data_IF_119450161850
#
_entry.id   IF_119450161850
#
_cell.length_a   1.000
_cell.length_b   1.000
_cell.length_c   1.000
_cell.angle_alpha   90.00
_cell.angle_beta   90.00
_cell.angle_gamma   90.00
#
_symmetry.space_group_name_H-M   'P 1'
#
loop_
_entity.id
_entity.type
_entity.pdbx_description
1 polymer ?
#
# COMPACT_ATOMS: atom_id res chain seq x y z
N UNK A 1 2.65 39.07 21.49
CA UNK A 1 3.35 40.00 20.09
C UNK A 1 4.01 39.41 19.02
N UNK A 2 4.85 38.39 18.83
CA UNK A 2 5.09 37.59 17.88
C UNK A 2 4.71 37.86 16.51
N UNK A 3 2.99 36.56 17.08
CA UNK A 3 2.14 36.41 15.76
C UNK A 3 1.39 37.97 15.60
N UNK A 4 1.35 39.01 16.35
CA UNK A 4 1.18 40.39 16.08
C UNK A 4 1.90 41.09 14.91
N UNK A 5 3.13 40.46 15.21
CA UNK A 5 4.28 41.29 14.28
C UNK A 5 4.34 40.59 12.83
N UNK A 6 3.93 39.21 13.16
CA UNK A 6 4.08 38.33 11.63
C UNK A 6 2.65 38.65 10.71
N UNK A 7 1.44 39.02 11.60
CA UNK A 7 0.53 39.21 10.43
C UNK A 7 0.96 40.65 10.54
N UNK A 8 1.45 41.60 11.23
CA UNK A 8 1.76 43.12 10.02
C UNK A 8 2.70 42.94 9.31
N UNK A 9 3.60 42.06 9.05
CA UNK A 9 4.57 41.29 8.10
C UNK A 9 3.24 40.74 7.26
N UNK A 10 2.65 40.39 7.02
CA UNK A 10 2.33 39.28 6.04
C UNK A 10 1.20 40.59 5.78
N UNK A 11 0.62 42.05 6.36
CA UNK A 11 0.12 42.57 5.87
C UNK A 11 0.92 43.48 4.94
N UNK A 12 2.11 43.96 5.31
CA UNK A 12 2.96 45.17 4.95
C UNK A 12 3.57 43.91 3.46
N UNK A 13 4.07 42.72 3.59
CA UNK A 13 4.07 42.22 2.59
C UNK A 13 3.36 42.63 1.57
N UNK A 14 1.47 42.06 1.94
CA UNK A 14 0.48 42.09 0.45
C UNK A 14 0.14 43.40 0.37
N UNK A 15 0.59 44.36 0.63
CA UNK A 15 0.61 46.15 0.54
C UNK A 15 1.89 46.73 -0.80
N UNK A 16 2.72 45.70 -0.41
CA UNK A 16 3.98 46.21 -1.16
C UNK A 16 4.06 45.07 -2.22
N UNK A 17 3.43 44.53 -2.24
CA UNK A 17 3.31 43.73 -3.59
C UNK A 17 1.77 44.00 -4.25
N UNK A 18 1.00 44.59 -3.88
CA UNK A 18 0.18 45.32 -4.76
C UNK A 18 0.54 46.60 -5.10
N UNK A 19 1.46 47.82 -4.77
CA UNK A 19 2.01 48.75 -5.25
C UNK A 19 2.99 48.16 -6.12
N UNK A 20 3.79 47.17 -5.85
CA UNK A 20 4.02 46.55 -6.85
C UNK A 20 3.31 46.59 -8.23
N UNK A 21 2.03 45.81 -8.34
CA UNK A 21 1.53 45.55 -9.14
C UNK A 21 0.78 46.96 -10.04
N UNK A 22 0.67 48.11 -9.00
CA UNK A 22 0.00 49.46 -9.48
C UNK A 22 0.84 50.13 -10.25
N UNK A 23 2.56 49.57 -10.20
CA UNK A 23 3.64 50.13 -10.24
C UNK A 23 3.55 49.69 -11.63
N UNK A 24 3.41 48.46 -12.03
CA UNK A 24 3.64 47.60 -13.79
C UNK A 24 2.49 48.22 -13.86
N UNK A 25 1.39 48.25 -13.87
CA UNK A 25 0.28 48.83 -14.53
C UNK A 25 0.74 50.47 -14.84
N UNK A 26 0.99 51.34 -13.96
CA UNK A 26 1.72 52.55 -14.52
C UNK A 26 2.57 52.87 -15.81
N UNK A 27 3.59 52.00 -15.36
CA UNK A 27 4.51 51.59 -16.45
C UNK A 27 4.10 51.29 -17.59
N UNK A 28 2.86 50.01 -17.66
CA UNK A 28 2.69 50.08 -18.97
C UNK A 28 1.94 51.10 -19.93
N UNK A 29 1.28 51.82 -18.56
CA UNK A 29 0.25 53.04 -19.72
C UNK A 29 1.12 53.49 -20.12
N UNK A 30 2.25 53.86 -19.61
CA UNK A 30 3.28 55.11 -19.85
C UNK A 30 4.06 54.25 -21.30
N UNK A 31 5.15 53.17 -21.16
CA UNK A 31 5.16 52.56 -22.25
C UNK A 31 4.33 52.11 -23.78
N UNK A 32 2.83 51.96 -23.15
CA UNK A 32 2.05 51.92 -24.49
C UNK A 32 1.30 53.08 -25.04
N UNK A 33 1.27 54.57 -23.95
CA UNK A 33 0.64 55.52 -24.67
C UNK A 33 1.68 56.65 -24.68
N UNK A 34 2.75 56.88 -24.09
CA UNK A 34 3.80 57.96 -23.94
C UNK A 34 4.72 57.72 -24.93
N UNK A 35 5.42 56.64 -24.38
CA UNK A 35 6.42 56.59 -25.10
C UNK A 35 6.54 56.42 -26.79
N UNK A 36 5.40 55.92 -27.83
CA UNK A 36 5.18 56.04 -28.74
C UNK A 36 4.87 57.46 -29.29
N UNK A 37 4.45 58.50 -28.31
CA UNK A 37 4.30 59.93 -28.60
C UNK A 37 5.80 60.58 -28.78
N UNK A 38 6.53 60.30 -27.59
CA UNK A 38 7.69 60.84 -27.53
C UNK A 38 8.88 60.40 -28.47
N UNK A 39 8.48 59.23 -29.44
CA UNK A 39 9.35 58.42 -30.44
C UNK A 39 8.63 59.30 -31.41
N UNK A 40 7.54 59.22 -31.67
CA UNK A 40 7.16 60.13 -33.05
C UNK A 40 7.80 61.84 -32.78
N UNK A 41 7.24 62.29 -32.04
CA UNK A 41 7.80 63.71 -32.06
C UNK A 41 9.81 63.78 -32.05
N UNK A 42 10.44 62.33 -31.08
CA UNK A 42 11.79 62.73 -31.54
C UNK A 42 11.96 62.56 -33.25
N UNK A 43 11.45 61.62 -33.87
CA UNK A 43 11.94 61.43 -35.03
C UNK A 43 11.41 62.56 -36.36
N UNK A 44 10.33 63.46 -35.59
CA UNK A 44 9.97 64.56 -36.65
C UNK A 44 11.02 65.26 -36.05
N UNK A 45 11.41 65.72 -34.96
CA UNK A 45 12.58 66.63 -34.39
C UNK A 45 14.00 66.36 -34.97
N UNK A 46 14.43 64.85 -35.34
CA UNK A 46 15.32 64.15 -36.43
C UNK A 46 15.43 64.92 -37.48
N UNK A 47 14.30 64.28 -38.50
CA UNK A 47 14.07 64.18 -39.98
C UNK A 47 14.17 65.88 -40.11
N UNK A 48 13.28 66.71 -39.57
CA UNK A 48 12.88 67.80 -40.05
C UNK A 48 14.05 68.99 -39.57
N UNK A 49 14.88 69.06 -38.12
CA UNK A 49 15.98 69.45 -37.75
C UNK A 49 17.46 69.47 -37.38
N UNK A 50 17.51 68.06 -37.68
CA UNK A 50 18.51 67.22 -37.60
C UNK A 50 19.03 66.83 -36.04
N UNK A 51 17.99 66.94 -35.32
CA UNK A 51 18.46 67.44 -33.66
C UNK A 51 18.60 66.03 -33.22
N UNK A 52 19.95 65.54 -32.98
CA UNK A 52 20.34 64.02 -32.43
C UNK A 52 19.64 64.03 -30.93
N UNK A 53 19.62 65.27 -30.25
CA UNK A 53 19.52 65.63 -28.53
C UNK A 53 18.02 64.52 -28.14
N UNK A 54 17.08 64.93 -29.17
CA UNK A 54 15.57 64.51 -28.60
C UNK A 54 15.49 62.88 -28.40
N UNK A 55 16.75 62.30 -29.55
CA UNK A 55 16.22 60.52 -29.43
C UNK A 55 17.34 60.17 -28.24
N UNK A 56 18.16 60.76 -27.41
CA UNK A 56 19.04 60.76 -26.77
C UNK A 56 18.11 60.96 -25.22
N UNK A 57 17.27 62.00 -25.21
CA UNK A 57 16.21 62.14 -23.95
C UNK A 57 14.84 61.14 -24.15
N UNK A 58 14.73 60.46 -25.28
CA UNK A 58 14.04 59.22 -24.96
C UNK A 58 14.61 58.33 -24.84
N UNK A 59 15.40 57.78 -24.76
CA UNK A 59 16.61 56.74 -24.62
C UNK A 59 16.80 57.04 -22.78
N UNK A 60 17.01 58.07 -22.62
CA UNK A 60 17.72 58.22 -20.99
C UNK A 60 16.07 58.14 -20.37
N UNK A 61 15.05 58.69 -21.00
CA UNK A 61 13.38 58.09 -20.07
C UNK A 61 13.46 57.20 -19.96
N UNK A 62 13.79 56.02 -20.95
CA UNK A 62 13.53 54.40 -21.38
C UNK A 62 14.09 54.17 -19.80
N UNK A 63 15.82 54.46 -19.77
CA UNK A 63 16.68 53.91 -18.81
C UNK A 63 16.11 54.62 -17.27
N UNK A 64 16.22 55.61 -17.32
CA UNK A 64 15.54 55.58 -15.67
C UNK A 64 13.55 55.01 -15.70
N UNK A 65 12.94 55.03 -16.54
CA UNK A 65 11.45 54.34 -15.75
C UNK A 65 11.77 53.10 -15.75
N UNK A 66 12.55 52.24 -16.65
CA UNK A 66 13.44 50.96 -16.22
C UNK A 66 13.83 50.72 -14.61
N UNK A 67 14.73 52.17 -14.29
CA UNK A 67 15.39 51.97 -13.22
C UNK A 67 14.50 51.99 -11.81
N UNK A 68 13.09 52.89 -12.22
CA UNK A 68 12.68 53.35 -11.32
C UNK A 68 11.59 51.77 -10.98
N UNK A 69 11.14 51.37 -11.93
CA UNK A 69 10.32 50.11 -11.55
C UNK A 69 11.29 48.70 -10.83
N UNK A 70 12.21 48.61 -11.82
CA UNK A 70 13.28 47.86 -10.60
C UNK A 70 13.45 47.82 -9.17
N UNK A 71 13.62 49.36 -8.90
CA UNK A 71 13.81 49.68 -7.36
C UNK A 71 12.38 49.36 -6.99
N UNK A 72 11.44 49.64 -7.54
CA UNK A 72 9.81 49.46 -6.85
C UNK A 72 10.00 47.54 -6.45
N UNK A 73 10.42 46.83 -7.30
CA UNK A 73 10.18 45.40 -7.58
C UNK A 73 10.88 45.09 -6.30
N UNK A 74 11.33 45.25 -6.26
CA UNK A 74 12.41 45.06 -5.46
C UNK A 74 12.24 45.56 -3.53
N UNK A 75 11.58 46.40 -3.81
CA UNK A 75 11.06 46.65 -2.31
C UNK A 75 10.33 45.60 -1.14
N UNK A 76 9.40 45.13 -1.96
CA UNK A 76 8.48 43.62 -1.32
C UNK A 76 9.75 42.61 -0.71
N UNK A 77 10.60 42.60 -1.63
CA UNK A 77 12.18 41.21 -1.46
C UNK A 77 12.83 41.70 -0.40
N UNK A 78 12.92 43.32 -0.44
CA UNK A 78 13.67 43.87 0.82
C UNK A 78 13.22 44.15 1.82
N UNK A 79 12.14 44.41 2.21
CA UNK A 79 10.95 44.64 3.24
C UNK A 79 11.28 42.85 4.06
N UNK A 80 10.60 41.96 3.56
CA UNK A 80 10.90 40.57 3.86
C UNK A 80 11.85 40.23 4.17
N UNK A 81 13.13 40.39 3.61
CA UNK A 81 14.43 40.27 4.19
C UNK A 81 15.18 40.73 5.41
N UNK A 82 14.65 41.97 5.57
CA UNK A 82 14.83 43.33 6.49
C UNK A 82 13.92 42.06 7.92
N UNK A 83 12.76 42.34 7.72
CA UNK A 83 12.15 41.43 9.09
C UNK A 83 12.20 40.28 9.40
N UNK A 84 12.69 39.48 8.18
CA UNK A 84 13.14 37.75 8.08
C UNK A 84 14.62 37.93 9.16
N UNK A 85 15.69 38.15 8.90
CA UNK A 85 16.30 39.48 9.95
C UNK A 85 16.10 39.86 11.55
N UNK A 86 15.02 40.58 11.37
CA UNK A 86 14.74 41.42 12.37
C UNK A 86 14.16 40.18 13.69
N UNK A 87 13.08 39.48 12.97
CA UNK A 87 12.28 38.40 14.07
C UNK A 87 13.24 37.13 13.80
N UNK A 88 14.60 36.90 13.66
CA UNK A 88 15.40 36.11 13.57
C UNK A 88 14.87 34.81 13.70
N UNK A 89 13.66 34.65 12.31
CA UNK A 89 13.51 33.40 11.63
C UNK A 89 14.10 32.27 11.73
N UNK A 90 15.38 32.51 10.67
CA UNK A 90 16.79 31.54 10.38
C UNK A 90 17.32 31.07 12.27
N UNK A 91 17.09 31.68 13.52
CA UNK A 91 16.91 30.93 14.26
C UNK A 91 16.22 30.52 15.33
N UNK A 92 15.20 30.76 14.49
CA UNK A 92 13.44 30.16 15.34
C UNK A 92 13.69 28.89 14.13
N UNK A 93 13.48 28.94 13.32
CA UNK A 93 13.48 27.37 12.20
C UNK A 93 14.71 26.63 12.71
N UNK A 94 15.70 27.20 13.03
CA UNK A 94 17.09 26.13 13.39
C UNK A 94 16.71 25.34 14.86
N UNK A 95 15.86 26.42 15.34
CA UNK A 95 15.26 25.55 16.91
C UNK A 95 14.05 24.66 16.17
N UNK A 96 13.33 24.80 15.85
CA UNK A 96 11.86 23.85 15.43
C UNK A 96 12.37 22.66 14.67
N UNK A 97 13.70 23.27 13.88
CA UNK A 97 14.24 21.79 12.77
C UNK A 97 15.01 20.94 14.09
N UNK A 98 15.19 20.92 15.03
CA UNK A 98 16.33 20.88 16.09
C UNK A 98 15.13 19.76 17.47
N UNK A 99 14.20 20.39 17.60
CA UNK A 99 13.07 19.70 18.19
C UNK A 99 12.62 19.18 17.48
N UNK A 100 12.25 19.04 16.06
CA UNK A 100 11.14 18.04 15.22
C UNK A 100 12.15 16.61 15.23
N UNK A 101 13.36 16.71 14.96
CA UNK A 101 14.63 15.52 14.15
C UNK A 101 14.47 14.99 16.72
N UNK A 102 14.63 15.63 17.70
CA UNK A 102 14.77 15.08 18.78
C UNK A 102 12.94 13.96 18.92
N UNK A 103 12.49 14.64 18.36
CA UNK A 103 11.21 13.88 18.59
C UNK A 103 11.23 12.70 17.50
N UNK A 104 11.05 12.98 16.10
CA UNK A 104 11.30 11.87 15.73
C UNK A 104 12.42 11.25 15.72
N UNK A 105 13.16 11.06 16.45
CA UNK A 105 14.21 10.05 17.01
C UNK A 105 13.49 9.56 17.83
N UNK A 106 12.89 9.93 19.22
CA UNK A 106 12.26 9.05 20.10
C UNK A 106 11.63 8.53 19.79
N UNK A 107 10.29 8.65 18.84
CA UNK A 107 9.65 8.30 18.06
C UNK A 107 9.87 6.97 17.58
N UNK A 108 10.85 6.99 16.61
CA UNK A 108 11.74 5.69 16.24
C UNK A 108 11.67 4.78 17.11
N UNK A 109 12.91 4.71 18.02
CA UNK A 109 13.53 4.61 19.16
C UNK A 109 12.32 4.01 19.51
N UNK A 110 11.45 4.49 20.14
CA UNK A 110 9.98 4.04 20.90
C UNK A 110 9.03 2.66 20.08
N UNK A 111 9.21 2.83 19.11
CA UNK A 111 8.61 1.91 17.86
C UNK A 111 9.56 0.41 17.63
N UNK A 112 10.45 0.89 17.56
CA UNK A 112 12.11 0.07 17.68
C UNK A 112 12.14 -1.22 18.74
N UNK A 113 11.85 0.06 20.10
CA UNK A 113 11.81 -0.81 21.42
C UNK A 113 10.49 -1.81 21.43
N UNK A 114 9.22 -1.11 21.00
CA UNK A 114 7.97 -1.78 20.94
C UNK A 114 7.89 -3.06 20.05
N UNK A 115 9.00 -3.26 19.21
CA UNK A 115 8.78 -4.46 17.31
C UNK A 115 10.01 -5.53 18.59
N UNK A 116 11.32 -5.23 19.43
CA UNK A 116 11.62 -5.60 19.89
C UNK A 116 11.03 -6.40 21.02
N UNK A 117 9.86 -5.88 21.80
CA UNK A 117 9.40 -6.51 22.90
C UNK A 117 8.10 -7.55 22.61
N UNK A 118 7.35 -7.37 21.50
CA UNK A 118 6.72 -7.91 20.59
C UNK A 118 7.47 -9.10 20.07
N UNK A 119 8.94 -8.91 19.59
CA UNK A 119 9.72 -10.23 18.97
C UNK A 119 9.87 -10.97 20.10
N UNK A 120 10.08 -10.49 21.42
CA UNK A 120 10.64 -11.17 22.32
C UNK A 120 9.34 -12.04 23.10
N UNK A 121 8.46 -11.64 23.04
CA UNK A 121 7.05 -12.03 23.52
C UNK A 121 6.30 -13.17 22.03
N UNK A 122 6.70 -12.94 21.37
CA UNK A 122 6.50 -13.74 20.61
C UNK A 122 7.07 -15.37 20.31
N UNK A 123 8.35 -14.84 20.34
CA UNK A 123 9.58 -15.93 20.86
C UNK A 123 9.36 -16.94 22.48
N UNK A 124 9.05 -16.21 23.29
CA UNK A 124 8.24 -16.98 24.32
C UNK A 124 7.19 -17.80 24.43
N UNK A 125 6.36 -17.32 23.62
CA UNK A 125 4.92 -17.56 23.14
C UNK A 125 4.79 -19.13 22.34
N UNK A 126 5.98 -18.70 21.17
CA UNK A 126 6.81 -19.81 20.30
C UNK A 126 7.35 -21.23 21.39
N UNK A 127 7.73 -20.62 22.45
CA UNK A 127 8.71 -21.86 23.02
C UNK A 127 7.88 -22.14 24.14
N UNK A 128 7.02 -21.64 24.90
CA UNK A 128 5.66 -22.33 25.52
C UNK A 128 4.60 -23.07 25.09
N UNK A 129 4.61 -22.71 23.67
CA UNK A 129 3.67 -23.56 22.72
C UNK A 129 4.80 -24.97 21.85
N UNK A 130 5.76 -25.11 21.73
CA UNK A 130 6.70 -26.08 21.71
C UNK A 130 6.89 -27.09 22.95
N UNK A 131 6.79 -26.28 24.03
CA UNK A 131 7.25 -27.01 25.46
C UNK A 131 5.39 -27.71 25.56
N UNK A 132 4.87 -27.17 25.35
CA UNK A 132 3.11 -27.93 26.05
C UNK A 132 2.58 -28.99 24.81
N UNK A 133 3.12 -28.66 23.50
CA UNK A 133 3.53 -30.23 22.55
C UNK A 133 4.45 -31.21 22.66
N UNK A 134 5.41 -30.85 22.95
CA UNK A 134 6.65 -31.72 23.66
C UNK A 134 5.70 -32.41 24.69
N UNK A 135 5.13 -31.91 25.44
CA UNK A 135 4.75 -32.80 27.14
C UNK A 135 3.16 -33.85 26.27
N UNK A 136 2.11 -32.95 25.31
CA UNK A 136 1.07 -33.97 25.19
C UNK A 136 1.51 -34.67 24.17
N UNK A 137 2.74 -34.68 23.49
CA UNK A 137 3.11 -36.07 22.45
C UNK A 137 4.22 -36.56 23.09
N UNK A 138 4.80 -36.70 24.19
CA UNK A 138 5.17 -37.95 25.34
C UNK A 138 4.13 -38.51 25.99
N UNK A 139 2.93 -37.90 26.36
CA UNK A 139 1.36 -38.25 27.28
C UNK A 139 0.88 -38.87 26.16
N UNK A 140 0.68 -38.86 24.81
CA UNK A 140 0.09 -39.23 23.90
C UNK A 140 1.00 -40.89 23.32
N UNK A 141 2.65 -40.53 23.42
CA UNK A 141 3.41 -41.40 23.20
C UNK A 141 3.14 -42.84 23.95
N UNK A 142 2.89 -42.20 25.26
CA UNK A 142 2.74 -43.15 26.87
C UNK A 142 1.11 -44.25 26.77
N UNK A 143 0.51 -43.23 25.97
CA UNK A 143 -1.27 -44.15 26.04
C UNK A 143 -1.03 -44.88 24.49
N UNK A 144 -0.31 -44.48 23.92
CA UNK A 144 -0.13 -45.51 22.27
C UNK A 144 0.25 -46.90 22.86
N UNK A 145 1.68 -47.34 24.11
CA UNK A 145 2.16 -47.92 24.26
C UNK A 145 1.57 -48.71 24.87
N UNK A 146 0.55 -47.87 25.80
CA UNK A 146 -0.18 -48.89 26.94
C UNK A 146 -1.42 -49.59 25.97
N UNK A 147 -1.83 -49.11 24.76
CA UNK A 147 -2.68 -49.89 23.93
C UNK A 147 -2.23 -50.64 22.92
N UNK A 148 -0.97 -50.72 22.47
CA UNK A 148 0.02 -51.41 21.88
C UNK A 148 0.43 -53.12 23.17
N UNK A 149 0.66 -52.17 24.00
CA UNK A 149 0.49 -53.81 25.10
C UNK A 149 -0.75 -54.34 25.13
N UNK A 150 -1.68 -53.51 25.16
CA UNK A 150 -3.35 -54.42 25.52
C UNK A 150 -3.71 -55.13 23.47
N UNK A 151 -2.62 -54.44 22.76
CA UNK A 151 -3.08 -55.37 20.94
C UNK A 151 -2.26 -56.66 21.32
N UNK A 152 -0.92 -56.21 21.79
CA UNK A 152 -0.11 -57.65 21.52
C UNK A 152 -0.53 -58.59 22.43
N UNK A 153 -1.40 -58.68 23.54
CA UNK A 153 -1.58 -59.78 24.19
C UNK A 153 -3.15 -60.19 23.33
N UNK A 154 -3.89 -59.64 22.59
CA UNK A 154 -4.94 -60.18 21.57
C UNK A 154 -4.68 -60.64 20.65
N UNK A 155 -3.39 -60.22 20.02
CA UNK A 155 -2.70 -60.86 18.34
C UNK A 155 -2.51 -62.60 18.88
N UNK A 156 -1.41 -62.79 20.24
CA UNK A 156 -1.38 -63.76 20.33
C UNK A 156 -2.59 -65.09 20.30
N UNK A 157 -3.99 -65.25 20.29
CA UNK A 157 -5.15 -66.15 20.67
C UNK A 157 -6.38 -66.15 19.45
N UNK A 158 -5.97 -65.15 18.32
CA UNK A 158 -6.58 -65.38 17.27
C UNK A 158 -5.78 -65.33 15.99
N UNK A 159 -5.35 -66.15 15.62
CA UNK A 159 -4.97 -66.71 14.43
C UNK A 159 -5.92 -67.84 13.46
N UNK A 160 -6.84 -67.16 13.30
CA UNK A 160 -7.82 -68.00 12.78
C UNK A 160 -8.86 -66.84 12.30
N UNK A 161 -9.09 -66.82 10.77
CA UNK A 161 -10.20 -65.64 10.21
C UNK A 161 -10.32 -64.57 10.36
N UNK A 162 -9.01 -63.46 9.35
CA UNK A 162 -9.66 -62.27 8.65
C UNK A 162 -9.07 -62.24 7.32
N UNK A 163 -9.47 -62.69 6.14
CA UNK A 163 -9.36 -62.71 4.58
C UNK A 163 -9.41 -61.19 4.16
N UNK A 164 -8.37 -60.67 3.97
CA UNK A 164 -8.97 -59.71 2.77
C UNK A 164 -8.06 -59.66 1.63
N UNK A 165 -8.73 -60.97 0.71
CA UNK A 165 -7.86 -61.20 -0.57
C UNK A 165 -8.25 -60.07 -1.34
N UNK A 166 -7.76 -58.89 -2.11
CA UNK A 166 -8.62 -58.52 -2.51
C UNK A 166 -8.81 -58.61 -4.58
N UNK A 167 -9.92 -59.63 -4.35
CA UNK A 167 -10.83 -60.06 -5.49
C UNK A 167 -11.89 -59.94 -5.30
N UNK A 168 -12.38 -58.48 -5.60
CA UNK A 168 -13.60 -58.42 -5.82
C UNK A 168 -14.07 -57.66 -7.33
N UNK A 169 -14.61 -58.45 -8.09
CA UNK A 169 -14.80 -57.95 -9.52
C UNK A 169 -15.80 -57.19 -10.03
N UNK A 170 -16.12 -55.81 -8.69
CA UNK A 170 -17.16 -55.28 -8.03
C UNK A 170 -16.76 -54.16 -7.68
N UNK A 171 -16.48 -52.90 -7.92
CA UNK A 171 -15.76 -51.64 -7.69
C UNK A 171 -16.75 -51.05 -6.29
N UNK A 172 -17.63 -51.66 -6.43
CA UNK A 172 -18.86 -51.17 -5.38
C UNK A 172 -19.33 -49.85 -5.50
N UNK A 173 -19.31 -49.45 -7.01
CA UNK A 173 -20.01 -48.15 -7.17
C UNK A 173 -18.79 -46.81 -6.83
N UNK A 174 -17.47 -47.44 -6.72
CA UNK A 174 -16.59 -46.09 -5.72
C UNK A 174 -16.23 -45.44 -6.90
N UNK A 175 -15.98 -46.19 -8.62
CA UNK A 175 -15.57 -45.54 -9.85
C UNK A 175 -16.77 -44.03 -10.04
N UNK A 176 -17.55 -44.67 -9.53
CA UNK A 176 -19.25 -44.03 -10.38
C UNK A 176 -19.43 -43.10 -9.25
N UNK A 177 -19.63 -43.08 -8.07
CA UNK A 177 -19.44 -42.01 -7.40
C UNK A 177 -17.90 -41.11 -7.30
N UNK A 178 -17.36 -40.95 -7.33
CA UNK A 178 -15.85 -40.68 -7.94
C UNK A 178 -15.74 -39.64 -9.19
N UNK A 179 -16.43 -40.20 -10.00
CA UNK A 179 -16.86 -39.38 -11.38
C UNK A 179 -17.85 -38.13 -11.38
N UNK A 180 -19.35 -38.66 -10.67
CA UNK A 180 -20.11 -37.98 -10.12
C UNK A 180 -19.77 -36.55 -9.20
N UNK A 181 -18.25 -37.08 -8.13
CA UNK A 181 -17.75 -35.71 -7.89
C UNK A 181 -17.03 -34.65 -8.47
N UNK A 182 -16.67 -35.59 -9.02
CA UNK A 182 -15.45 -34.35 -10.23
C UNK A 182 -16.56 -33.75 -10.74
N UNK A 183 -17.76 -34.28 -11.53
CA UNK A 183 -18.46 -33.83 -12.13
C UNK A 183 -19.09 -32.33 -10.97
N UNK A 184 -19.63 -32.41 -9.94
CA UNK A 184 -19.97 -31.78 -9.05
C UNK A 184 -18.62 -30.52 -8.90
N UNK A 185 -17.55 -30.38 -8.66
CA UNK A 185 -16.46 -29.81 -9.04
C UNK A 185 -16.09 -29.28 -10.04
N UNK A 186 -16.52 -29.46 -10.97
CA UNK A 186 -16.25 -29.16 -12.78
C UNK A 186 -14.90 -29.71 -13.55
N UNK A 187 -14.22 -31.06 -12.80
CA UNK A 187 -12.88 -31.26 -13.18
C UNK A 187 -13.45 -32.69 -14.19
N UNK A 188 -12.86 -32.22 -15.63
CA UNK A 188 -12.79 -33.62 -16.61
C UNK A 188 -12.46 -34.73 -16.06
N UNK A 189 -13.20 -35.48 -16.48
CA UNK A 189 -12.54 -37.01 -15.85
C UNK A 189 -12.29 -37.54 -17.01
N UNK A 190 -11.83 -37.47 -18.17
CA UNK A 190 -10.82 -37.45 -18.95
C UNK A 190 -9.73 -36.61 -19.30
N UNK A 191 -9.14 -35.36 -18.43
CA UNK A 191 -7.95 -34.99 -18.20
C UNK A 191 -7.06 -35.50 -17.23
N UNK A 192 -6.28 -34.63 -16.62
CA UNK A 192 -5.14 -34.76 -16.00
C UNK A 192 -5.67 -34.47 -14.37
N UNK A 193 -6.05 -35.83 -13.66
CA UNK A 193 -6.74 -35.50 -12.28
C UNK A 193 -5.33 -36.10 -11.24
N UNK A 194 -5.08 -34.89 -10.02
CA UNK A 194 -4.23 -35.41 -9.46
C UNK A 194 -4.53 -34.44 -7.93
N UNK A 195 -3.98 -34.59 -6.92
CA UNK A 195 -4.18 -33.80 -5.93
C UNK A 195 -4.18 -31.93 -5.83
N UNK A 196 -3.89 -31.86 -6.82
CA UNK A 196 -3.51 -30.14 -6.66
C UNK A 196 -4.81 -29.76 -7.44
N UNK A 197 -5.07 -30.41 -8.12
CA UNK A 197 -6.38 -29.88 -9.17
C UNK A 197 -7.79 -30.33 -8.54
N UNK A 198 -7.62 -31.40 -7.63
CA UNK A 198 -8.86 -31.14 -7.24
C UNK A 198 -8.89 -29.97 -6.13
N UNK A 199 -8.11 -30.09 -5.02
CA UNK A 199 -7.33 -28.86 -4.10
C UNK A 199 -8.27 -27.65 -5.04
N UNK A 200 -7.67 -27.54 -5.85
CA UNK A 200 -7.62 -26.08 -6.60
C UNK A 200 -9.63 -25.64 -6.91
N UNK A 201 -9.84 -26.96 -7.29
CA UNK A 201 -11.20 -26.91 -7.29
C UNK A 201 -12.11 -26.82 -6.81
N UNK A 202 -12.16 -27.30 -5.55
CA UNK A 202 -12.73 -27.13 -4.19
C UNK A 202 -12.49 -26.11 -3.85
N UNK A 203 -11.40 -25.47 -3.95
CA UNK A 203 -11.52 -24.05 -3.11
C UNK A 203 -12.11 -22.94 -3.91
N UNK A 204 -12.31 -23.22 -5.38
CA UNK A 204 -12.86 -22.42 -6.09
C UNK A 204 -14.49 -22.55 -5.79
N UNK A 205 -15.16 -23.75 -5.26
CA UNK A 205 -16.11 -24.03 -5.09
C UNK A 205 -16.65 -23.46 -3.58
N UNK A 206 -16.14 -24.06 -3.28
CA UNK A 206 -15.96 -23.74 -0.78
C UNK A 206 -15.92 -22.17 -1.17
N UNK A 207 -15.74 -21.31 -1.63
CA UNK A 207 -15.63 -20.13 -1.69
C UNK A 207 -16.72 -19.45 -1.87
N UNK A 208 -17.51 -19.93 -3.10
CA UNK A 208 -19.18 -19.62 -3.30
C UNK A 208 -20.25 -19.76 -2.23
N UNK A 209 -19.79 -21.09 -1.64
CA UNK A 209 -20.63 -21.37 -1.15
C UNK A 209 -20.75 -21.37 1.07
N UNK A 210 -19.46 -21.13 1.47
CA UNK A 210 -18.92 -20.67 2.47
C UNK A 210 -20.40 -19.49 3.28
N UNK A 211 -20.72 -19.79 3.86
CA UNK A 211 -21.68 -19.19 4.89
C UNK A 211 -20.96 -17.75 5.02
N UNK A 212 -19.73 -17.11 5.48
CA UNK A 212 -19.60 -15.91 5.88
C UNK A 212 -19.58 -15.19 4.34
N UNK A 213 -19.80 -15.56 3.31
CA UNK A 213 -20.04 -14.78 1.63
C UNK A 213 -21.22 -15.20 0.95
N UNK A 214 -21.86 -15.97 1.86
CA UNK A 214 -23.35 -16.35 1.40
C UNK A 214 -24.10 -16.64 2.48
N UNK A 215 -25.12 -15.95 2.08
CA UNK A 215 -26.44 -15.43 3.14
C UNK A 215 -27.77 -17.11 3.01
N UNK A 216 -27.33 -17.44 1.52
CA UNK A 216 -28.13 -18.44 1.85
C UNK A 216 -28.33 -19.44 2.73
N UNK A 217 -29.81 -19.78 3.57
CA UNK A 217 -30.06 -20.37 4.77
C UNK A 217 -29.58 -21.88 4.89
N UNK A 218 -29.46 -22.31 3.76
CA UNK A 218 -28.68 -23.64 3.53
C UNK A 218 -27.08 -23.84 2.80
N UNK A 219 -26.64 -22.97 3.04
CA UNK A 219 -25.02 -22.41 2.76
C UNK A 219 -24.01 -23.42 3.83
N UNK A 220 -24.44 -23.62 5.22
CA UNK A 220 -23.90 -24.75 5.81
C UNK A 220 -23.83 -26.03 5.14
N UNK A 221 -25.03 -26.55 4.81
CA UNK A 221 -25.03 -28.27 4.15
C UNK A 221 -24.63 -28.19 3.11
N UNK A 222 -24.48 -27.46 2.19
CA UNK A 222 -23.75 -27.37 0.89
C UNK A 222 -22.26 -26.94 1.19
N UNK A 223 -21.60 -26.62 2.26
CA UNK A 223 -20.62 -26.27 3.05
C UNK A 223 -19.94 -27.77 3.39
N UNK A 224 -20.58 -28.64 4.01
CA UNK A 224 -20.11 -29.67 4.74
C UNK A 224 -20.41 -30.66 3.31
N UNK A 225 -21.15 -30.61 2.59
CA UNK A 225 -21.24 -31.74 1.43
C UNK A 225 -20.21 -31.36 0.15
N UNK A 226 -19.49 -30.32 0.48
CA UNK A 226 -18.07 -29.88 -0.79
C UNK A 226 -17.09 -30.37 0.71
N UNK A 227 -17.37 -30.28 1.39
CA UNK A 227 -15.94 -31.44 2.56
C UNK A 227 -16.03 -32.07 2.44
N UNK A 228 -17.69 -33.05 2.39
CA UNK A 228 -17.50 -34.29 2.66
C UNK A 228 -17.19 -35.23 0.96
N UNK A 229 -17.07 -34.60 -0.53
CA UNK A 229 -16.82 -34.76 -1.55
C UNK A 229 -15.08 -34.41 -1.58
N UNK A 230 -14.62 -33.58 -1.25
CA UNK A 230 -13.46 -33.28 -1.03
C UNK A 230 -12.63 -34.98 -0.18
N UNK A 231 -12.80 -35.23 0.99
CA UNK A 231 -12.50 -36.43 1.94
C UNK A 231 -12.52 -37.58 0.80
N UNK A 232 -13.39 -37.76 0.14
CA UNK A 232 -13.70 -39.07 -0.38
C UNK A 232 -13.16 -38.86 -1.48
N UNK A 233 -12.91 -37.87 -2.33
CA UNK A 233 -12.24 -37.94 -3.65
C UNK A 233 -10.87 -37.94 -2.88
N UNK A 234 -9.89 -37.05 -1.79
CA UNK A 234 -8.74 -37.60 -1.71
C UNK A 234 -8.36 -39.34 -1.45
N UNK A 235 -9.45 -39.32 -0.13
CA UNK A 235 -8.88 -41.12 0.30
C UNK A 235 -8.94 -41.89 -0.94
N UNK A 236 -9.87 -41.63 -2.27
CA UNK A 236 -9.89 -42.69 -3.05
C UNK A 236 -9.18 -42.51 -3.90
N UNK A 237 -8.32 -41.03 -4.30
CA UNK A 237 -7.60 -40.94 -5.61
C UNK A 237 -6.64 -41.64 -6.29
N UNK A 238 -5.84 -42.78 -5.41
CA UNK A 238 -4.84 -43.56 -5.90
C UNK A 238 -5.31 -44.60 -6.20
N UNK A 239 -6.66 -45.33 -5.40
CA UNK A 239 -7.83 -46.33 -6.01
C UNK A 239 -8.20 -45.94 -7.57
N UNK A 240 -8.45 -45.07 -7.85
CA UNK A 240 -9.58 -44.52 -9.47
C UNK A 240 -8.44 -44.45 -10.45
N UNK A 241 -7.26 -44.07 -9.46
CA UNK A 241 -5.62 -43.49 -10.64
C UNK A 241 -5.08 -45.16 -11.11
N UNK A 242 -5.76 -45.96 -10.18
CA UNK A 242 -4.59 -47.59 -10.40
C UNK A 242 -5.97 -47.96 -11.38
N UNK A 243 -7.49 -48.13 -11.01
CA UNK A 243 -9.03 -48.36 -12.01
C UNK A 243 -8.23 -48.15 -13.15
N UNK A 244 -8.25 -46.98 -13.48
CA UNK A 244 -8.25 -45.75 -14.71
C UNK A 244 -6.84 -46.81 -15.98
N UNK A 245 -5.75 -47.01 -15.01
CA UNK A 245 -4.89 -47.34 -15.57
C UNK A 245 -5.00 -48.76 -15.94
N UNK A 246 -5.69 -49.91 -15.21
CA UNK A 246 -6.01 -51.05 -16.06
C UNK A 246 -6.85 -50.99 -16.63
N UNK A 247 -8.19 -50.14 -17.26
CA UNK A 247 -9.06 -50.17 -18.17
C UNK A 247 -8.27 -49.23 -19.33
N UNK A 248 -6.91 -49.15 -19.40
CA UNK A 248 -6.34 -48.23 -20.80
C UNK A 248 -5.78 -49.75 -21.35
#
# INVERSE_FOLDING_TARGET
MKTLIRLIQFVLSEIAELCSLISLTIMAIGFYTILPILVFFALLAFIFAGNWSWLLGVLIYVLIACAVFLIFKAIPEFLNFILGILLNERGENKKIYKKYEQWFESARDQEYERRRKAQEEYQKQQDREKQYWKEKSQEYSYYRHQQEYSREQYERKNNGYSNFDYQSTNDGGIIQKFEEYLDILKIDKNGEINEDIIKKAYKKEIIKVHPDRNSDPDANAKTQKLNDIKEFLDNQLEYYLMQRRKGQ
#
